data_IF_457399894283
#
_entry.id   IF_457399894283
#
_cell.length_a   1.000
_cell.length_b   1.000
_cell.length_c   1.000
_cell.angle_alpha   90.00
_cell.angle_beta   90.00
_cell.angle_gamma   90.00
#
_symmetry.space_group_name_H-M   'P 1'
#
loop_
_entity.id
_entity.type
_entity.pdbx_description
1 polymer ?
#
# COMPACT_ATOMS: atom_id res chain seq x y z
N UNK A 1 -18.91 -6.07 42.20
CA UNK A 1 -19.94 -6.77 40.93
C UNK A 1 -20.76 -5.93 40.51
N UNK A 2 -20.32 -5.30 39.39
CA UNK A 2 -21.28 -4.08 38.81
C UNK A 2 -20.77 -4.73 36.85
N UNK A 3 -21.64 -5.35 36.15
CA UNK A 3 -21.77 -5.52 34.44
C UNK A 3 -21.72 -4.32 34.14
N UNK A 4 -20.56 -3.59 33.33
CA UNK A 4 -20.77 -3.38 32.17
C UNK A 4 -21.16 -3.25 30.96
N UNK A 5 -22.53 -3.62 31.14
CA UNK A 5 -23.25 -3.95 29.67
C UNK A 5 -22.68 -2.78 28.48
N UNK A 6 -21.87 -3.06 27.28
CA UNK A 6 -21.86 -2.67 26.35
C UNK A 6 -22.90 -2.35 25.31
N UNK A 7 -23.74 -1.96 25.60
CA UNK A 7 -25.14 -1.28 24.72
C UNK A 7 -24.83 -1.46 23.37
N UNK A 8 -25.30 -2.27 23.01
CA UNK A 8 -24.74 -2.02 21.05
C UNK A 8 -26.15 -1.32 20.36
N UNK A 9 -25.27 -0.32 20.56
CA UNK A 9 -26.32 0.99 20.24
C UNK A 9 -26.60 0.64 18.25
N UNK A 10 -27.72 -0.45 17.50
CA UNK A 10 -27.62 -0.27 16.40
C UNK A 10 -28.80 1.07 15.84
N UNK A 11 -28.44 1.92 15.79
CA UNK A 11 -28.76 2.86 15.38
C UNK A 11 -29.69 2.81 13.95
N UNK A 12 -30.73 2.46 13.60
CA UNK A 12 -31.10 2.00 12.40
C UNK A 12 -31.61 3.66 11.85
N UNK A 13 -30.53 3.98 10.84
CA UNK A 13 -30.49 5.38 9.92
C UNK A 13 -32.07 4.77 8.78
N UNK A 14 -32.95 5.93 8.18
CA UNK A 14 -34.01 5.67 7.40
C UNK A 14 -33.01 6.00 5.90
N UNK A 15 -33.35 5.58 5.18
CA UNK A 15 -32.99 6.00 3.46
C UNK A 15 -34.36 5.81 2.92
N UNK A 16 -35.09 6.62 2.35
CA UNK A 16 -36.38 6.64 1.49
C UNK A 16 -37.53 6.02 2.54
N UNK A 17 -37.44 5.70 4.01
CA UNK A 17 -38.13 5.80 4.74
C UNK A 17 -38.33 3.96 4.99
N UNK A 18 -36.77 4.02 4.56
CA UNK A 18 -36.23 2.46 4.93
C UNK A 18 -35.18 2.23 6.06
N UNK A 19 -35.52 1.20 6.81
CA UNK A 19 -34.46 1.30 8.05
C UNK A 19 -32.99 0.86 7.24
N UNK A 20 -31.70 1.50 7.24
CA UNK A 20 -30.89 0.57 7.16
C UNK A 20 -29.77 0.10 8.10
N UNK A 21 -29.39 -1.05 8.13
CA UNK A 21 -28.70 -1.42 9.13
C UNK A 21 -27.13 -1.51 9.22
N UNK A 22 -26.55 -0.29 10.11
CA UNK A 22 -25.19 0.04 10.60
C UNK A 22 -24.58 -0.79 11.51
N UNK A 23 -23.45 -1.68 11.61
CA UNK A 23 -22.60 -2.38 12.30
C UNK A 23 -21.55 -1.60 12.67
N UNK A 24 -21.28 -1.34 13.82
CA UNK A 24 -20.42 -0.32 14.63
C UNK A 24 -19.13 -1.32 14.61
N UNK A 25 -17.91 -1.29 14.19
CA UNK A 25 -16.86 -1.16 14.60
C UNK A 25 -15.84 -0.21 15.59
N UNK A 26 -15.26 -0.88 16.36
CA UNK A 26 -13.88 0.07 16.95
C UNK A 26 -13.19 -0.13 17.01
N UNK A 27 -11.18 0.00 16.69
CA UNK A 27 -10.32 0.05 16.83
C UNK A 27 -9.10 0.84 17.03
N UNK A 28 -8.07 0.62 17.21
CA UNK A 28 -7.07 1.64 17.57
C UNK A 28 -6.72 2.35 16.22
N UNK A 29 -6.69 1.47 14.92
CA UNK A 29 -6.16 2.02 13.73
C UNK A 29 -7.35 1.31 12.57
N UNK A 30 -7.27 1.49 11.82
CA UNK A 30 -7.95 1.05 10.55
C UNK A 30 -7.26 1.37 9.49
N UNK A 31 -6.71 0.33 8.63
CA UNK A 31 -6.23 0.36 7.06
C UNK A 31 -6.76 0.20 6.16
N UNK A 32 -6.94 0.83 5.02
CA UNK A 32 -7.83 1.13 4.19
C UNK A 32 -7.05 0.82 2.86
N UNK A 33 -7.01 -0.87 2.07
CA UNK A 33 -6.40 -1.37 1.38
C UNK A 33 -5.34 -2.18 1.86
N UNK A 34 -5.51 -3.73 1.40
CA UNK A 34 -4.27 -5.05 1.72
C UNK A 34 -3.01 -5.50 0.64
N UNK A 35 -3.09 -4.17 -0.14
CA UNK A 35 -1.45 -3.99 -0.95
C UNK A 35 -0.28 -4.02 -0.31
N UNK A 36 0.49 -3.92 -0.75
CA UNK A 36 2.41 -3.95 0.07
C UNK A 36 1.80 -2.77 1.17
N UNK A 37 1.62 -1.75 0.83
CA UNK A 37 1.85 -0.93 1.87
C UNK A 37 0.88 -1.03 2.83
N UNK A 38 -0.32 -1.65 2.27
CA UNK A 38 -1.36 -1.88 3.38
C UNK A 38 -0.82 -2.44 4.65
N UNK A 39 -0.55 -3.82 3.59
CA UNK A 39 0.06 -4.86 4.65
C UNK A 39 1.01 -4.88 5.53
N UNK A 40 2.51 -3.91 5.26
CA UNK A 40 3.07 -3.33 5.67
C UNK A 40 3.00 -2.64 7.28
N UNK A 41 2.15 -1.76 6.93
CA UNK A 41 1.55 -0.78 7.73
C UNK A 41 0.51 -2.07 8.86
N UNK A 42 -0.36 -2.67 8.35
CA UNK A 42 -0.77 -3.43 9.34
C UNK A 42 0.05 -4.23 10.16
N UNK A 43 1.00 -5.28 9.80
CA UNK A 43 2.04 -5.51 10.49
C UNK A 43 2.75 -5.24 11.89
N UNK A 44 3.13 -3.41 11.00
CA UNK A 44 3.89 -2.35 12.12
C UNK A 44 2.51 -2.14 13.73
N UNK A 45 1.82 -1.73 12.66
CA UNK A 45 0.39 -1.26 14.18
C UNK A 45 0.37 -2.55 15.08
N UNK A 46 -0.52 -4.06 14.33
CA UNK A 46 -0.25 -4.93 15.22
C UNK A 46 0.75 -5.68 16.36
N UNK A 47 1.97 -4.99 15.70
CA UNK A 47 3.20 -5.60 16.66
C UNK A 47 3.48 -4.49 17.51
N UNK A 48 3.14 -3.52 17.64
CA UNK A 48 2.75 -2.25 18.12
C UNK A 48 1.99 -2.90 19.19
N UNK A 49 1.23 -3.69 19.26
CA UNK A 49 0.20 -3.84 19.93
C UNK A 49 -1.51 -3.04 19.90
N UNK A 50 -1.58 -2.39 18.53
CA UNK A 50 -2.58 -1.84 18.41
C UNK A 50 -3.89 -2.71 18.21
N UNK A 51 -4.89 -2.47 18.43
CA UNK A 51 -6.08 -3.28 17.58
C UNK A 51 -6.27 -2.97 16.37
N UNK A 52 -5.77 -3.74 15.42
CA UNK A 52 -5.79 -3.08 13.76
C UNK A 52 -6.90 -3.63 13.02
N UNK A 53 -7.73 -2.95 12.08
CA UNK A 53 -8.39 -3.54 11.45
C UNK A 53 -8.23 -3.25 10.26
N UNK A 54 -7.87 -4.20 9.33
CA UNK A 54 -7.19 -4.12 7.18
C UNK A 54 -8.52 -4.34 6.88
N UNK A 55 -9.10 -3.31 6.10
CA UNK A 55 -10.23 -3.09 5.45
C UNK A 55 -10.19 -2.96 3.92
N UNK A 56 -10.21 -4.15 3.31
CA UNK A 56 -9.79 -4.47 1.78
C UNK A 56 -10.87 -4.52 0.93
N UNK A 57 -11.47 -4.21 -0.46
CA UNK A 57 -12.52 -4.56 -1.45
C UNK A 57 -12.10 -6.19 -2.04
N UNK A 58 -11.07 -6.34 -2.42
CA UNK A 58 -11.00 -7.96 -2.31
C UNK A 58 -9.77 -8.28 -1.56
N UNK A 59 -9.78 -10.10 -2.02
CA UNK A 59 -8.69 -10.45 -1.19
C UNK A 59 -7.57 -10.08 -1.49
N UNK A 60 -6.62 -9.86 0.15
CA UNK A 60 -5.59 -9.75 0.05
C UNK A 60 -4.01 -9.31 -1.27
N UNK A 61 -4.06 -10.87 -0.71
CA UNK A 61 -2.87 -11.62 -1.94
C UNK A 61 -3.78 -11.48 -3.44
N UNK A 62 -4.63 -10.44 -3.97
CA UNK A 62 -5.25 -10.05 -5.12
C UNK A 62 -5.17 -8.68 -5.04
N UNK A 63 -4.30 -7.80 -4.39
CA UNK A 63 -4.37 -6.69 -4.94
C UNK A 63 -2.94 -6.85 -5.72
N UNK A 64 -3.01 -5.28 -6.64
CA UNK A 64 -2.05 -5.14 -7.60
C UNK A 64 -0.79 -5.19 -7.51
N UNK A 65 0.00 -5.02 -6.23
CA UNK A 65 0.95 -5.89 -6.01
C UNK A 65 1.35 -6.95 -6.42
N UNK A 66 0.70 -7.97 -6.44
CA UNK A 66 0.75 -9.45 -6.66
C UNK A 66 1.51 -9.04 -7.97
N UNK A 67 0.97 -8.45 -8.82
CA UNK A 67 1.36 -8.02 -10.65
C UNK A 67 2.72 -7.42 -10.65
N UNK A 68 3.27 -7.12 -9.53
CA UNK A 68 4.82 -6.58 -9.96
C UNK A 68 5.57 -7.36 -9.97
N UNK A 69 6.48 -7.71 -11.11
CA UNK A 69 7.39 -8.33 -12.00
C UNK A 69 8.67 -8.32 -11.75
N UNK A 70 9.15 -6.76 -11.69
CA UNK A 70 10.25 -6.08 -11.41
C UNK A 70 11.32 -5.90 -10.50
N UNK A 71 10.59 -6.05 -9.27
CA UNK A 71 11.66 -5.86 -8.53
C UNK A 71 11.38 -4.71 -7.39
N UNK A 72 12.07 -4.85 -6.13
CA UNK A 72 12.57 -3.47 -5.16
C UNK A 72 13.76 -2.90 -5.01
N UNK A 73 14.03 -1.87 -5.75
CA UNK A 73 15.15 -0.77 -5.78
C UNK A 73 16.10 -0.65 -4.33
N UNK A 74 17.09 -1.10 -4.17
CA UNK A 74 17.58 -0.66 -3.09
C UNK A 74 19.42 -0.92 -2.92
N UNK A 75 20.01 0.29 -2.50
CA UNK A 75 21.32 -0.19 -3.26
C UNK A 75 21.95 -0.82 -1.78
N UNK A 76 22.13 -2.11 -2.50
CA UNK A 76 22.46 -2.99 -1.45
C UNK A 76 24.25 -3.49 -1.82
N UNK A 77 24.67 -2.95 -2.91
CA UNK A 77 26.06 -3.41 -3.15
C UNK A 77 26.64 -4.52 -3.44
N UNK A 78 25.64 -5.44 -3.63
CA UNK A 78 25.69 -7.11 -3.98
C UNK A 78 26.65 -7.36 -5.30
N UNK A 79 26.41 -6.97 -6.51
CA UNK A 79 26.49 -6.61 -7.56
C UNK A 79 27.43 -5.67 -7.91
N UNK A 80 27.87 -4.70 -7.55
CA UNK A 80 29.20 -3.56 -7.72
C UNK A 80 29.00 -2.31 -6.40
N UNK A 81 29.80 -1.80 -6.92
CA UNK A 81 29.92 -0.54 -6.11
C UNK A 81 28.34 0.33 -6.10
N UNK A 82 27.80 1.12 -5.00
CA UNK A 82 26.37 1.45 -4.68
C UNK A 82 26.82 2.12 -3.51
N UNK A 83 25.66 2.83 -3.35
CA UNK A 83 25.04 3.51 -2.52
C UNK A 83 23.98 4.11 -2.50
N UNK A 84 23.11 4.77 -1.26
CA UNK A 84 21.79 5.67 -0.84
C UNK A 84 21.63 6.82 -1.63
N UNK A 85 23.34 7.18 -1.76
CA UNK A 85 22.87 8.33 -2.37
C UNK A 85 23.22 8.74 -3.68
N UNK A 86 23.52 7.58 -4.46
CA UNK A 86 23.39 7.50 -5.85
C UNK A 86 22.32 7.07 -6.20
N UNK A 87 21.67 6.42 -5.65
CA UNK A 87 19.94 6.11 -5.65
C UNK A 87 18.97 7.51 -5.45
N UNK A 88 19.28 8.07 -4.22
CA UNK A 88 18.82 9.57 -4.14
C UNK A 88 19.34 10.40 -5.39
N UNK A 89 20.21 10.44 -6.16
CA UNK A 89 20.61 10.92 -7.34
C UNK A 89 19.68 11.20 -8.28
N UNK A 90 19.58 9.63 -8.65
CA UNK A 90 18.87 9.16 -9.89
C UNK A 90 17.24 8.95 -9.54
N UNK A 91 17.04 8.51 -8.24
CA UNK A 91 15.70 8.92 -8.02
C UNK A 91 15.16 10.30 -8.23
N UNK A 92 15.55 11.62 -7.94
CA UNK A 92 15.68 13.06 -7.86
C UNK A 92 15.56 13.45 -9.58
N UNK A 93 16.72 12.86 -10.12
CA UNK A 93 16.77 13.23 -12.00
C UNK A 93 15.64 12.44 -12.67
N UNK A 94 15.54 11.19 -11.87
CA UNK A 94 14.17 10.34 -12.51
C UNK A 94 12.58 11.20 -12.36
N UNK A 95 12.47 12.05 -11.13
CA UNK A 95 11.50 12.62 -11.55
C UNK A 95 11.07 14.21 -11.81
N UNK A 96 12.44 14.18 -12.61
CA UNK A 96 12.44 15.56 -13.45
C UNK A 96 12.32 16.83 -12.30
N UNK A 97 13.72 16.71 -11.24
CA UNK A 97 13.50 17.70 -9.81
C UNK A 97 12.10 18.06 -9.32
N UNK A 98 11.00 17.47 -9.73
CA UNK A 98 9.58 17.82 -9.10
C UNK A 98 9.23 16.68 -7.76
N UNK A 99 10.21 15.90 -7.43
CA UNK A 99 9.78 15.13 -6.32
C UNK A 99 10.27 15.96 -5.30
N UNK A 100 9.64 16.24 -4.23
CA UNK A 100 9.66 15.55 -2.78
C UNK A 100 11.16 15.25 -2.48
N UNK A 101 12.26 16.06 -1.99
CA UNK A 101 13.49 15.72 -1.75
C UNK A 101 13.89 14.81 -0.62
N UNK A 102 13.43 15.47 0.01
CA UNK A 102 13.44 14.73 1.64
C UNK A 102 12.51 13.30 1.89
N UNK A 103 11.34 13.27 1.51
CA UNK A 103 10.92 11.88 0.59
C UNK A 103 11.49 10.90 0.04
N UNK A 104 12.52 11.15 -0.83
CA UNK A 104 13.35 10.69 -1.66
C UNK A 104 14.89 10.21 -1.04
N UNK A 105 14.98 10.96 -0.16
CA UNK A 105 16.38 10.27 0.48
C UNK A 105 16.02 9.60 1.61
N UNK A 106 14.76 9.68 2.53
CA UNK A 106 14.17 8.86 3.57
C UNK A 106 14.04 7.46 2.33
N UNK A 107 13.80 7.76 1.66
CA UNK A 107 13.08 6.15 0.77
C UNK A 107 14.11 5.78 0.57
N UNK A 108 15.16 5.83 -0.20
CA UNK A 108 16.57 5.75 -0.72
C UNK A 108 17.41 5.32 0.53
N UNK A 109 17.29 5.97 1.04
CA UNK A 109 18.49 5.51 2.47
C UNK A 109 17.83 4.49 3.59
N UNK A 110 16.85 4.12 3.44
CA UNK A 110 15.82 3.40 4.65
C UNK A 110 15.56 1.62 3.11
N UNK A 111 15.34 2.16 2.42
CA UNK A 111 15.51 0.76 1.58
C UNK A 111 16.05 -0.39 1.38
N UNK A 112 17.82 -0.71 1.63
CA UNK A 112 18.43 -1.36 2.44
C UNK A 112 18.01 -2.29 3.18
N UNK A 113 17.60 -1.45 4.52
CA UNK A 113 16.83 -2.29 5.78
C UNK A 113 15.54 -2.89 5.66
N UNK A 114 14.82 -2.23 4.44
CA UNK A 114 13.17 -2.70 4.34
C UNK A 114 13.41 -3.86 3.55
N UNK A 115 14.26 -4.23 2.62
CA UNK A 115 14.85 -5.26 1.74
C UNK A 115 14.80 -6.96 2.80
N UNK A 116 15.82 -6.20 3.89
CA UNK A 116 16.43 -7.04 4.54
C UNK A 116 15.28 -7.51 5.68
N UNK A 117 14.10 -6.34 5.52
CA UNK A 117 12.91 -7.03 6.63
C UNK A 117 12.15 -7.84 5.85
N UNK A 118 11.81 -7.54 4.61
CA UNK A 118 11.31 -8.38 3.91
C UNK A 118 11.80 -10.06 3.64
N UNK A 119 13.26 -9.76 3.47
CA UNK A 119 14.14 -11.02 3.71
C UNK A 119 13.70 -12.19 4.63
N UNK A 120 13.87 -11.43 6.05
CA UNK A 120 13.88 -11.51 7.13
C UNK A 120 12.60 -12.93 7.67
N UNK A 121 11.26 -11.35 6.58
CA UNK A 121 10.01 -12.55 6.82
C UNK A 121 9.69 -13.52 6.04
N UNK A 122 10.88 -13.82 5.00
CA UNK A 122 10.75 -15.05 4.17
C UNK A 122 10.62 -14.67 3.00
N UNK A 123 10.73 -13.25 2.42
CA UNK A 123 10.47 -13.40 1.02
C UNK A 123 11.76 -13.70 0.20
N UNK A 124 11.49 -14.81 -0.94
CA UNK A 124 12.99 -15.26 -1.20
C UNK A 124 13.46 -14.84 -2.31
N UNK A 125 13.95 -13.92 -2.33
CA UNK A 125 14.78 -13.29 -3.17
C UNK A 125 15.87 -14.37 -3.88
N UNK A 126 15.68 -13.90 -4.95
CA UNK A 126 17.32 -14.70 -6.19
C UNK A 126 18.30 -14.45 -5.65
N UNK A 127 19.33 -15.49 -5.44
CA UNK A 127 20.45 -15.50 -5.01
C UNK A 127 21.25 -15.06 -6.03
N UNK A 128 22.56 -14.70 -5.57
CA UNK A 128 24.43 -14.64 -6.15
C UNK A 128 24.60 -16.44 -5.98
N UNK A 129 25.82 -16.79 -6.58
CA UNK A 129 26.52 -17.70 -6.20
C UNK A 129 26.88 -17.51 -4.63
N UNK A 130 27.42 -16.69 -4.46
CA UNK A 130 28.13 -16.57 -2.53
C UNK A 130 26.78 -16.02 -2.18
N UNK A 131 25.65 -16.16 -2.15
CA UNK A 131 24.24 -16.19 -1.20
C UNK A 131 24.10 -15.05 -0.83
N UNK A 132 24.56 -14.20 -1.56
CA UNK A 132 23.55 -12.98 -1.25
C UNK A 132 22.47 -12.18 -2.45
N UNK A 133 21.71 -11.41 -2.00
CA UNK A 133 20.43 -11.35 -2.77
C UNK A 133 20.84 -10.71 -4.10
N UNK A 134 20.56 -11.22 -4.77
CA UNK A 134 20.78 -11.07 -6.49
C UNK A 134 19.97 -9.50 -6.90
N UNK A 135 20.79 -8.70 -7.73
CA UNK A 135 19.82 -7.18 -7.79
C UNK A 135 20.17 -7.11 -9.29
N UNK A 136 19.29 -7.03 -10.15
CA UNK A 136 19.20 -6.42 -11.47
C UNK A 136 18.96 -5.58 -12.08
N UNK A 137 20.30 -5.01 -13.24
CA UNK A 137 20.34 -3.83 -14.00
C UNK A 137 18.85 -3.45 -13.96
N UNK A 138 18.62 -1.80 -14.30
CA UNK A 138 17.37 -1.21 -14.75
C UNK A 138 17.58 -0.15 -15.50
N UNK A 139 16.85 0.52 -16.47
CA UNK A 139 17.59 2.32 -17.03
C UNK A 139 17.67 3.04 -16.05
N UNK A 140 18.22 4.05 -16.19
CA UNK A 140 18.45 5.28 -15.02
C UNK A 140 18.51 4.85 -14.04
N UNK A 141 19.58 3.68 -13.52
CA UNK A 141 20.26 3.24 -12.08
C UNK A 141 21.97 3.61 -12.84
N UNK A 142 22.52 4.64 -11.83
CA UNK A 142 24.01 4.33 -12.18
C UNK A 142 24.89 4.64 -10.88
N UNK A 143 26.27 4.93 -11.07
CA UNK A 143 26.99 4.88 -10.01
C UNK A 143 27.36 6.40 -10.45
N UNK A 144 28.45 7.09 -9.18
CA UNK A 144 29.09 8.33 -9.15
C UNK A 144 28.13 9.53 -9.65
N UNK A 145 26.94 9.19 -9.84
CA UNK A 145 26.00 10.39 -9.68
C UNK A 145 25.72 10.81 -11.21
N UNK A 146 25.61 9.90 -11.61
CA UNK A 146 25.05 9.73 -13.22
C UNK A 146 26.33 9.67 -14.10
N UNK A 147 27.98 9.72 -13.55
CA UNK A 147 28.93 9.90 -14.41
C UNK A 147 29.61 8.56 -14.29
N UNK A 148 29.26 7.28 -13.88
CA UNK A 148 29.71 6.01 -13.40
C UNK A 148 28.89 4.64 -14.49
N UNK A 149 29.29 3.25 -14.51
CA UNK A 149 28.56 2.74 -14.80
C UNK A 149 27.25 2.64 -14.59
N UNK A 150 26.63 2.21 -15.35
CA UNK A 150 24.91 1.18 -14.66
C UNK A 150 25.00 0.36 -13.39
N UNK A 151 24.35 0.80 -12.94
CA UNK A 151 24.34 0.50 -11.09
C UNK A 151 23.11 -0.64 -11.20
N UNK A 152 23.26 -2.25 -10.17
CA UNK A 152 22.02 -3.03 -10.48
C UNK A 152 21.25 -3.09 -9.03
N UNK A 153 20.54 -2.67 -8.97
CA UNK A 153 19.71 -2.28 -7.74
C UNK A 153 18.84 -2.93 -7.12
N UNK A 154 17.87 -3.47 -8.22
CA UNK A 154 16.59 -4.32 -8.32
C UNK A 154 16.40 -5.56 -7.54
N UNK A 155 16.30 -5.88 -6.47
CA UNK A 155 16.03 -7.10 -5.86
C UNK A 155 15.03 -7.74 -6.06
N UNK A 156 14.84 -9.15 -6.67
CA UNK A 156 13.91 -9.86 -6.86
C UNK A 156 13.77 -11.19 -7.02
N UNK A 157 12.55 -11.10 -7.12
CA UNK A 157 12.09 -13.11 -6.88
C UNK A 157 12.19 -13.75 -7.84
N UNK A 158 12.76 -13.27 -8.76
CA UNK A 158 12.57 -14.26 -10.77
C UNK A 158 11.63 -13.00 -11.08
N UNK A 159 10.29 -13.24 -11.42
CA UNK A 159 9.74 -12.52 -12.44
C UNK A 159 8.44 -12.49 -11.47
N UNK A 160 8.71 -12.90 -10.14
CA UNK A 160 7.55 -12.93 -9.03
C UNK A 160 7.34 -11.83 -8.17
N UNK A 161 8.42 -11.17 -8.12
CA UNK A 161 8.61 -10.60 -6.58
C UNK A 161 7.30 -9.81 -5.81
N UNK A 162 6.59 -9.29 -5.99
CA UNK A 162 5.29 -8.57 -5.68
C UNK A 162 4.44 -9.67 -5.11
N UNK A 163 4.14 -10.86 -6.12
CA UNK A 163 3.46 -12.26 -5.45
C UNK A 163 4.25 -12.46 -4.08
N UNK A 164 5.33 -12.55 -4.23
CA UNK A 164 6.40 -12.82 -3.24
C UNK A 164 6.04 -12.58 -1.91
N UNK A 165 6.39 -11.09 -2.28
CA UNK A 165 6.11 -9.76 -1.26
C UNK A 165 5.05 -9.94 -0.44
N UNK A 166 3.81 -9.75 -1.25
CA UNK A 166 1.99 -9.82 -0.95
C UNK A 166 1.94 -10.57 0.20
N UNK A 167 2.13 -11.95 -0.41
CA UNK A 167 2.09 -13.55 0.30
C UNK A 167 3.09 -13.34 1.69
N UNK A 168 4.19 -12.74 1.51
CA UNK A 168 5.11 -13.23 2.97
C UNK A 168 3.99 -11.76 3.87
N UNK A 169 3.93 -10.35 3.21
CA UNK A 169 3.57 -9.55 3.92
C UNK A 169 2.21 -10.09 4.59
N UNK A 170 1.32 -10.56 4.22
CA UNK A 170 -0.06 -11.29 4.20
C UNK A 170 -0.09 -11.99 5.27
N UNK A 171 1.16 -13.44 5.35
CA UNK A 171 1.24 -14.09 6.52
C UNK A 171 2.03 -13.61 7.58
N UNK A 172 2.28 -12.35 7.74
CA UNK A 172 3.20 -12.20 8.49
C UNK A 172 1.87 -10.85 9.80
N UNK A 173 0.86 -10.73 8.92
CA UNK A 173 -0.45 -9.77 9.38
C UNK A 173 -1.08 -11.08 9.51
N UNK A 174 -1.15 -12.41 9.40
CA UNK A 174 -1.96 -13.43 9.80
C UNK A 174 -1.48 -13.57 11.19
N UNK A 175 -0.40 -13.70 11.69
CA UNK A 175 0.79 -14.07 12.78
C UNK A 175 0.54 -13.43 13.92
N UNK A 176 0.28 -11.71 13.09
CA UNK A 176 -0.21 -10.86 14.21
C UNK A 176 -1.43 -10.56 14.81
N UNK A 177 -2.28 -11.20 14.40
CA UNK A 177 -3.69 -11.35 15.55
C UNK A 177 -4.30 -10.25 14.68
N UNK A 178 -3.93 -9.47 13.51
CA UNK A 178 -5.02 -8.57 12.63
C UNK A 178 -6.32 -8.99 12.28
N UNK A 179 -7.69 -8.02 12.62
CA UNK A 179 -8.32 -8.85 11.59
C UNK A 179 -8.93 -7.98 10.65
N UNK A 180 -8.71 -8.79 9.63
CA UNK A 180 -9.81 -8.72 8.18
C UNK A 180 -10.86 -8.23 7.72
N UNK A 181 -11.22 -7.33 7.18
CA UNK A 181 -12.46 -7.09 6.24
C UNK A 181 -12.07 -7.58 5.35
N UNK A 182 -12.51 -8.63 4.72
CA UNK A 182 -12.40 -9.05 3.18
C UNK A 182 -13.60 -8.38 2.06
N UNK A 183 -14.13 -7.90 1.15
CA UNK A 183 -14.84 -7.56 0.24
C UNK A 183 -15.83 -6.50 1.41
N UNK A 184 -14.91 -5.37 1.83
CA UNK A 184 -15.06 -4.36 1.93
C UNK A 184 -15.19 -3.24 1.39
N UNK A 185 -15.64 -2.67 0.59
CA UNK A 185 -15.50 -1.53 0.00
C UNK A 185 -15.86 -0.04 0.78
N UNK A 186 -14.63 0.69 0.82
CA UNK A 186 -14.49 1.59 1.88
C UNK A 186 -14.96 3.19 0.95
N UNK A 187 -16.60 3.73 1.38
CA UNK A 187 -16.89 4.70 0.64
C UNK A 187 -16.82 6.30 1.38
N UNK A 188 -16.44 6.64 2.62
CA UNK A 188 -15.92 7.58 2.79
C UNK A 188 -15.49 7.45 4.11
N UNK A 189 -14.82 9.12 4.27
CA UNK A 189 -14.12 8.87 5.86
C UNK A 189 -15.14 9.67 7.02
N UNK A 190 -14.91 8.88 8.18
CA UNK A 190 -15.56 9.60 8.97
C UNK A 190 -15.06 11.15 9.42
N UNK A 191 -15.44 12.14 9.25
CA UNK A 191 -14.67 13.58 9.93
C UNK A 191 -15.62 13.95 11.15
N UNK A 192 -15.04 14.64 12.27
CA UNK A 192 -15.12 15.73 13.46
C UNK A 192 -15.63 16.59 13.01
N UNK A 193 -16.06 17.23 13.84
CA UNK A 193 -16.66 18.95 13.67
C UNK A 193 -15.19 19.55 13.69
N UNK A 194 -14.01 19.21 14.39
CA UNK A 194 -12.83 19.63 14.54
C UNK A 194 -11.68 19.55 13.15
N UNK A 195 -12.66 18.51 12.30
CA UNK A 195 -11.72 17.94 10.54
C UNK A 195 -10.64 17.08 11.39
N UNK A 196 -10.69 15.97 12.10
CA UNK A 196 -9.91 15.00 12.50
C UNK A 196 -10.62 13.54 11.82
N UNK A 197 -9.78 12.84 10.61
CA UNK A 197 -10.56 11.59 10.91
C UNK A 197 -10.82 10.53 11.94
N UNK A 198 -11.73 10.39 12.14
CA UNK A 198 -12.38 8.95 12.72
C UNK A 198 -12.37 7.65 13.02
N UNK A 199 -12.28 7.49 11.34
CA UNK A 199 -12.56 6.08 10.92
C UNK A 199 -12.76 6.43 9.51
N UNK A 200 -13.74 5.07 8.74
CA UNK A 200 -14.45 5.23 7.40
C UNK A 200 -15.79 4.47 7.99
N UNK A 201 -16.26 4.95 6.47
CA UNK A 201 -18.06 4.21 6.26
C UNK A 201 -17.25 2.81 5.42
N UNK A 202 -17.76 1.86 5.26
CA UNK A 202 -18.09 1.16 4.25
C UNK A 202 -19.36 -0.14 3.97
N UNK A 203 -19.21 -0.43 2.54
CA UNK A 203 -20.22 -1.60 2.51
C UNK A 203 -19.57 -2.97 2.31
N UNK A 204 -20.31 -3.54 2.71
CA UNK A 204 -19.76 -5.47 2.69
C UNK A 204 -20.63 -5.89 1.40
N UNK A 205 -19.25 -5.63 0.77
CA UNK A 205 -20.19 -6.36 -1.06
C UNK A 205 -20.68 -7.26 -1.27
N UNK A 206 -21.14 -8.20 -0.46
CA UNK A 206 -21.61 -9.70 -0.26
C UNK A 206 -23.49 -9.50 0.09
N UNK A 207 -23.74 -8.68 0.86
CA UNK A 207 -24.84 -8.60 1.36
C UNK A 207 -25.38 -7.16 1.40
N UNK A 208 -24.30 -5.90 0.95
CA UNK A 208 -25.14 -5.04 1.13
C UNK A 208 -24.82 -4.03 2.40
N UNK A 209 -24.60 -4.69 3.35
CA UNK A 209 -24.89 -3.86 4.82
C UNK A 209 -23.88 -2.56 4.99
N UNK A 210 -24.09 -1.72 6.00
CA UNK A 210 -23.07 -0.37 6.00
C UNK A 210 -22.39 -0.68 7.65
N UNK A 211 -20.58 -0.79 7.69
CA UNK A 211 -20.30 -0.76 8.57
C UNK A 211 -19.37 0.46 8.72
N UNK A 212 -19.51 0.68 9.85
CA UNK A 212 -18.83 1.95 10.22
C UNK A 212 -17.59 1.48 11.11
N UNK A 213 -16.40 1.59 10.64
CA UNK A 213 -15.22 1.66 11.46
C UNK A 213 -14.43 2.57 12.12
N UNK A 214 -14.83 2.69 13.25
CA UNK A 214 -14.46 4.24 14.38
C UNK A 214 -12.76 3.94 14.72
N UNK A 215 -12.06 4.59 14.32
CA UNK A 215 -10.42 4.08 14.98
C UNK A 215 -9.93 5.76 15.44
N UNK A 216 -8.66 5.87 16.36
CA UNK A 216 -7.81 7.41 16.32
C UNK A 216 -7.20 7.23 15.18
N UNK A 217 -6.42 6.52 14.43
CA UNK A 217 -5.91 6.45 13.04
C UNK A 217 -6.36 5.81 12.26
N UNK A 218 -6.44 6.35 10.90
CA UNK A 218 -6.79 6.10 9.54
C UNK A 218 -5.97 5.87 9.18
N UNK A 219 -5.51 5.06 8.16
CA UNK A 219 -4.40 4.65 7.17
C UNK A 219 -5.27 4.57 6.11
N UNK A 220 -4.78 5.30 4.76
CA UNK A 220 -5.10 4.95 3.31
C UNK A 220 -3.64 4.53 2.66
N UNK A 221 -4.10 2.88 2.91
CA UNK A 221 -3.23 2.27 1.80
C UNK A 221 -3.50 1.73 -0.08
N UNK A 222 -4.95 2.27 -0.74
CA UNK A 222 -5.96 2.44 -1.72
C UNK A 222 -5.19 2.27 -3.12
N UNK A 223 -4.20 2.03 -3.49
CA UNK A 223 -3.37 2.35 -4.58
C UNK A 223 -3.72 3.62 -5.84
N UNK A 224 -3.68 3.16 -6.23
CA UNK A 224 -3.49 4.01 -7.61
C UNK A 224 -4.78 4.15 -8.23
N UNK A 225 -4.80 5.00 -9.10
CA UNK A 225 -6.32 5.65 -9.83
C UNK A 225 -6.01 4.95 -11.33
N UNK A 226 -5.33 4.39 -11.85
CA UNK A 226 -5.76 4.49 -13.34
C UNK A 226 -6.38 4.49 -14.03
N UNK A 227 -7.57 3.49 -13.39
CA UNK A 227 -8.74 2.80 -14.07
C UNK A 227 -10.04 3.87 -14.38
N UNK A 228 -9.44 5.45 -13.90
CA UNK A 228 -10.07 6.70 -14.23
C UNK A 228 -10.44 7.26 -15.43
N UNK A 229 -9.03 6.29 -16.46
CA UNK A 229 -8.97 6.93 -17.79
C UNK A 229 -9.25 4.99 -18.57
N UNK A 230 -9.82 5.49 -19.58
CA UNK A 230 -10.01 4.10 -20.50
C UNK A 230 -9.05 3.57 -20.61
N UNK A 231 -8.14 3.87 -21.72
CA UNK A 231 -6.92 3.07 -21.74
C UNK A 231 -5.68 3.47 -20.38
N UNK A 232 -5.66 2.29 -19.66
CA UNK A 232 -4.62 2.40 -18.41
C UNK A 232 -3.97 0.51 -18.61
N UNK A 233 -3.10 0.44 -18.11
CA UNK A 233 -2.39 -0.97 -18.03
C UNK A 233 -2.30 -1.56 -16.58
N UNK A 234 -2.86 -0.08 -15.53
CA UNK A 234 -2.90 -0.72 -14.04
C UNK A 234 -3.93 -1.81 -14.26
N UNK A 235 -3.77 -2.11 -13.05
CA UNK A 235 -5.21 -3.39 -12.78
C UNK A 235 -6.45 -2.74 -12.57
N UNK A 236 -7.44 -3.46 -12.94
CA UNK A 236 -8.78 -2.88 -13.08
C UNK A 236 -9.56 -2.69 -11.56
N UNK A 237 -8.64 -3.26 -9.95
CA UNK A 237 -8.51 -2.41 -8.68
C UNK A 237 -8.02 -1.22 -8.74
N UNK A 238 -7.20 -0.14 -9.86
CA UNK A 238 -7.01 0.89 -8.93
C UNK A 238 -7.56 1.94 -9.74
N UNK A 239 -9.12 2.23 -9.00
CA UNK A 239 -10.22 2.95 -8.89
C UNK A 239 -10.21 4.28 -8.12
N UNK A 240 -8.96 4.26 -7.93
CA UNK A 240 -8.64 6.06 -7.26
C UNK A 240 -9.70 5.89 -6.24
N UNK A 241 -10.20 5.10 -5.53
CA UNK A 241 -11.34 5.35 -4.12
C UNK A 241 -10.62 5.88 -3.26
N UNK A 242 -9.08 5.83 -2.33
CA UNK A 242 -8.93 6.36 -1.85
C UNK A 242 -8.87 8.14 -2.07
N UNK A 243 -8.49 8.44 -2.86
CA UNK A 243 -8.44 9.67 -4.03
C UNK A 243 -9.78 10.33 -3.36
N UNK A 244 -10.59 9.83 -3.93
CA UNK A 244 -11.97 10.02 -4.08
C UNK A 244 -12.63 10.23 -2.78
N UNK A 245 -12.23 9.17 -1.53
CA UNK A 245 -12.81 9.75 -0.29
C UNK A 245 -12.30 11.19 0.55
N UNK A 246 -10.70 11.41 0.05
CA UNK A 246 -10.06 12.60 0.39
C UNK A 246 -10.21 13.55 -0.27
N UNK A 247 -11.06 13.47 -1.54
CA UNK A 247 -11.42 14.92 -2.01
C UNK A 247 -13.24 15.11 -0.84
N UNK A 248 -13.35 14.44 -1.29
CA UNK A 248 -14.98 14.41 -0.51
C UNK A 248 -14.99 14.59 0.85
N UNK A 249 -13.95 14.51 1.63
CA UNK A 249 -13.63 15.13 2.95
C UNK A 249 -12.99 16.80 2.65
N UNK A 250 -12.86 16.80 1.70
CA UNK A 250 -11.69 18.32 1.77
C UNK A 250 -10.87 18.52 1.87
N UNK A 251 -10.35 17.37 1.66
CA UNK A 251 -8.50 17.44 2.00
C UNK A 251 -8.22 17.28 0.86
N UNK A 252 -7.18 18.40 1.06
CA UNK A 252 -5.62 18.25 -0.43
C UNK A 252 -5.60 17.21 -0.86
N UNK A 253 -5.48 17.35 -2.74
CA UNK A 253 -5.04 16.11 -3.12
C UNK A 253 -3.56 16.67 -3.66
N UNK A 254 -2.16 15.94 -3.98
CA UNK A 254 -0.93 16.11 -4.49
C UNK A 254 -0.89 15.54 -5.54
N UNK A 255 -0.49 15.81 -6.31
CA UNK A 255 0.40 15.53 -7.93
C UNK A 255 -0.31 14.50 -8.58
N UNK A 256 -2.23 15.42 -9.25
CA UNK A 256 -2.65 14.74 -9.59
C UNK A 256 -2.56 14.54 -10.97
N UNK A 257 -1.51 15.47 -11.77
CA UNK A 257 -1.40 15.55 -13.16
C UNK A 257 -0.68 14.10 -13.38
N UNK A 258 0.60 13.15 -12.33
CA UNK A 258 1.19 12.70 -12.73
C UNK A 258 0.36 11.38 -13.00
N UNK A 259 0.72 10.45 -14.50
CA UNK A 259 -0.35 9.33 -14.64
C UNK A 259 1.22 8.51 -15.21
N UNK A 260 1.67 7.63 -14.63
CA UNK A 260 2.89 6.39 -15.28
C UNK A 260 2.04 5.56 -16.48
N UNK A 261 2.36 5.69 -17.48
CA UNK A 261 2.47 4.71 -18.53
C UNK A 261 3.34 4.20 -18.19
N UNK A 262 2.96 2.70 -19.00
CA UNK A 262 3.65 1.21 -19.38
C UNK A 262 4.76 1.62 -20.70
N UNK A 263 5.85 1.63 -21.15
CA UNK A 263 6.34 1.91 -22.01
C UNK A 263 6.36 0.85 -23.13
N UNK A 264 6.43 -0.18 -22.22
CA UNK A 264 6.40 -1.83 -22.89
C UNK A 264 5.13 -2.14 -23.39
N UNK A 265 3.33 -1.65 -23.15
CA UNK A 265 2.74 -2.10 -23.32
C UNK A 265 2.81 -2.41 -24.84
N UNK A 266 1.45 -3.07 -25.02
CA UNK A 266 1.19 -3.27 -26.64
C UNK A 266 -0.17 -2.80 -26.40
N UNK A 267 -0.68 -1.84 -26.77
CA UNK A 267 -2.23 -1.12 -26.93
C UNK A 267 -3.35 -2.71 -27.74
N UNK A 268 -4.07 -2.82 -27.28
CA UNK A 268 -5.43 -4.20 -27.99
C UNK A 268 -4.76 -5.29 -27.92
N UNK A 269 -3.61 -5.41 -27.47
CA UNK A 269 -2.66 -6.77 -27.09
C UNK A 269 -3.20 -7.57 -25.95
N UNK A 270 -4.48 -7.35 -24.89
CA UNK A 270 -5.04 -7.50 -23.87
C UNK A 270 -4.24 -6.28 -22.35
#
# INVERSE_FOLDING_TARGET
MASNGATNGSGAFSINGRAYPVTDHTFDVVIVGAGGAGLRATVGCSQAGLRTACVTKVFPTRSHTVAAQGGVAASLANMGPDNWKWHMYDTVKGSDWLGDQDAIEYLCRNAPAAVYELEHWGVPFSRTTEGKIYQRPFGGMTTDYGKGPPAQRTCAAADRTGHAILHTLYGQALRNSTEFFIEYFAIDLIMDSEGRCRGVVCIKMDDGTIHRFRSQLTILATGGYGRAYFSATGAHTCTGDGGGMVARAGLPLQDMEFVQFHPTGIYGAG
#
